data_IF_704814786648
#
_entry.id   IF_704814786648
#
_cell.length_a   1.000
_cell.length_b   1.000
_cell.length_c   1.000
_cell.angle_alpha   90.00
_cell.angle_beta   90.00
_cell.angle_gamma   90.00
#
_symmetry.space_group_name_H-M   'P 1'
#
loop_
_entity.id
_entity.type
_entity.pdbx_description
1 polymer ?
#
# COMPACT_ATOMS: atom_id res chain seq x y z
N UNK A 1 -7.28 -9.62 0.38
CA UNK A 1 -6.65 -10.04 1.50
C UNK A 1 -6.44 -9.66 2.77
N UNK A 2 -5.79 -9.85 3.59
CA UNK A 2 -5.45 -9.53 5.10
C UNK A 2 -5.22 -10.13 6.26
N UNK A 3 -4.95 -10.06 7.36
CA UNK A 3 -4.60 -10.62 8.60
C UNK A 3 -5.24 -11.18 9.16
N UNK A 4 -6.87 -11.26 8.51
CA UNK A 4 -7.89 -11.90 9.59
C UNK A 4 -8.07 -12.94 9.09
N UNK A 5 -9.11 -13.83 9.99
CA UNK A 5 -9.31 -15.26 9.58
C UNK A 5 -10.45 -15.74 7.70
N UNK A 6 -11.08 -14.28 7.72
CA UNK A 6 -12.07 -14.20 6.43
C UNK A 6 -10.41 -14.42 4.83
N UNK A 7 -9.14 -13.67 5.22
CA UNK A 7 -8.08 -13.56 4.49
C UNK A 7 -7.99 -15.15 4.45
N UNK A 8 -7.94 -16.16 4.96
CA UNK A 8 -6.72 -16.78 5.03
C UNK A 8 -6.74 -17.66 3.57
N UNK A 9 -8.12 -18.05 3.35
CA UNK A 9 -8.42 -19.06 2.17
C UNK A 9 -7.54 -17.79 0.75
N UNK A 10 -8.00 -17.06 0.92
CA UNK A 10 -7.05 -16.29 -0.28
C UNK A 10 -5.74 -15.80 -0.11
N UNK A 11 -5.21 -15.71 1.04
CA UNK A 11 -3.77 -15.71 1.56
C UNK A 11 -3.21 -16.95 1.05
N UNK A 12 -3.82 -18.28 1.14
CA UNK A 12 -3.45 -19.53 1.09
C UNK A 12 -3.30 -19.57 -0.35
N UNK A 13 -4.59 -19.10 -1.31
CA UNK A 13 -4.32 -19.39 -2.82
C UNK A 13 -3.45 -18.33 -3.99
N UNK A 14 -3.32 -17.20 -3.23
CA UNK A 14 -2.51 -16.51 -3.68
C UNK A 14 -0.81 -16.93 -3.67
N UNK A 15 -0.08 -17.52 -2.34
CA UNK A 15 1.01 -18.04 -2.34
C UNK A 15 0.88 -19.67 -3.03
N UNK A 16 0.26 -19.85 -3.42
CA UNK A 16 -0.07 -20.99 -4.30
C UNK A 16 0.66 -20.94 -5.69
N UNK A 17 0.38 -19.63 -6.68
CA UNK A 17 0.60 -18.83 -7.65
C UNK A 17 1.91 -18.55 -7.83
N UNK A 18 2.95 -18.99 -6.95
CA UNK A 18 4.45 -18.91 -7.51
C UNK A 18 4.53 -19.81 -8.77
N UNK A 19 5.78 -19.10 -9.89
CA UNK A 19 5.70 -19.76 -10.85
C UNK A 19 4.61 -20.71 -11.95
N UNK A 20 2.98 -19.61 -11.31
CA UNK A 20 1.59 -19.92 -12.00
C UNK A 20 1.62 -18.43 -12.56
N UNK A 21 1.98 -17.46 -12.60
CA UNK A 21 1.56 -16.37 -12.86
C UNK A 21 2.95 -15.30 -12.68
N UNK A 22 3.28 -14.18 -13.58
CA UNK A 22 4.52 -13.65 -13.60
C UNK A 22 4.52 -12.85 -12.41
N UNK A 23 3.84 -12.12 -11.89
CA UNK A 23 3.43 -11.57 -10.78
C UNK A 23 2.19 -11.11 -10.24
N UNK A 24 2.16 -10.62 -9.10
CA UNK A 24 0.78 -10.29 -8.67
C UNK A 24 0.79 -8.77 -8.32
N UNK A 25 -0.62 -8.40 -8.47
CA UNK A 25 -1.07 -6.88 -8.19
C UNK A 25 -2.32 -6.67 -7.16
N UNK A 26 -2.04 -6.55 -5.73
CA UNK A 26 -2.64 -6.12 -4.92
C UNK A 26 -3.29 -4.82 -4.85
N UNK A 27 -4.39 -4.52 -4.81
CA UNK A 27 -5.45 -3.16 -5.13
C UNK A 27 -5.66 -2.48 -4.12
N UNK A 28 -4.82 -2.39 -3.19
CA UNK A 28 -5.29 -1.36 -1.80
C UNK A 28 -5.88 -2.34 -0.72
N UNK A 29 -5.91 -1.72 0.49
CA UNK A 29 -6.83 -2.24 1.52
C UNK A 29 -5.42 -3.51 1.69
N UNK A 30 -4.56 -3.12 2.18
CA UNK A 30 -3.70 -4.34 1.96
C UNK A 30 -3.62 -5.67 2.97
N UNK A 31 -3.80 -5.03 4.78
CA UNK A 31 -3.17 -5.43 6.37
C UNK A 31 -4.58 -5.66 7.11
N UNK A 32 -5.34 -4.59 6.58
CA UNK A 32 -6.29 -3.88 7.55
C UNK A 32 -5.83 -3.76 8.91
N UNK A 33 -4.62 -3.66 8.97
CA UNK A 33 -3.69 -3.21 10.20
C UNK A 33 -4.59 -2.17 11.14
N UNK A 34 -5.07 -1.49 10.95
CA UNK A 34 -5.88 -0.04 11.34
C UNK A 34 -7.04 -0.69 11.86
N UNK A 35 -7.91 -1.81 11.46
CA UNK A 35 -8.92 -2.51 12.76
C UNK A 35 -8.33 -3.69 13.60
N UNK A 36 -7.20 -3.51 14.06
CA UNK A 36 -6.87 -4.21 15.28
C UNK A 36 -7.48 -4.38 16.31
N UNK A 37 -8.13 -3.05 16.51
CA UNK A 37 -8.23 -2.77 17.51
C UNK A 37 -10.20 -3.18 17.74
N UNK A 38 -10.61 -3.58 17.03
CA UNK A 38 -12.46 -3.51 16.75
C UNK A 38 -12.53 -5.05 17.68
N UNK A 39 -11.77 -5.52 18.45
CA UNK A 39 -12.28 -6.61 19.52
C UNK A 39 -12.16 -6.45 20.65
N UNK A 40 -13.01 -6.60 21.54
CA UNK A 40 -13.41 -6.06 23.01
C UNK A 40 -11.94 -6.44 23.85
N UNK A 41 -11.28 -7.21 23.13
CA UNK A 41 -10.06 -7.60 23.98
C UNK A 41 -8.47 -6.81 23.63
N UNK A 42 -8.65 -6.33 22.32
CA UNK A 42 -7.71 -5.44 21.45
C UNK A 42 -7.73 -4.07 21.84
N UNK A 43 -9.35 -3.09 22.15
CA UNK A 43 -9.50 -1.85 22.27
C UNK A 43 -8.55 -1.16 23.01
N UNK A 44 -8.18 -1.62 24.01
CA UNK A 44 -6.88 -1.12 24.66
C UNK A 44 -5.48 -0.79 24.35
N UNK A 45 -5.21 -2.27 23.56
CA UNK A 45 -3.32 -2.14 23.39
C UNK A 45 -3.09 -1.91 21.91
N UNK A 46 -2.26 -2.12 21.48
CA UNK A 46 -1.09 -1.45 20.48
C UNK A 46 -1.04 -2.47 19.36
N UNK A 47 -1.31 -2.78 18.34
CA UNK A 47 -1.51 -4.10 17.56
C UNK A 47 -1.71 -3.51 15.97
N UNK A 48 -1.41 -2.51 15.50
CA UNK A 48 -1.42 -2.22 14.66
C UNK A 48 -0.34 -2.93 13.81
N UNK A 49 1.04 -3.03 14.34
CA UNK A 49 2.41 -3.40 13.68
C UNK A 49 2.54 -4.53 14.04
N UNK A 50 1.71 -5.46 14.88
CA UNK A 50 1.49 -6.93 15.14
C UNK A 50 0.91 -7.53 13.67
N UNK A 51 -0.26 -6.98 13.72
CA UNK A 51 -1.35 -7.39 12.87
C UNK A 51 -0.56 -7.13 10.86
N UNK A 52 -0.16 -6.06 10.81
CA UNK A 52 1.07 -6.03 9.67
C UNK A 52 2.19 -6.86 9.69
N UNK A 53 2.54 -7.20 10.40
CA UNK A 53 3.47 -8.36 10.63
C UNK A 53 2.88 -9.19 10.38
N UNK A 54 2.04 -9.67 11.01
CA UNK A 54 1.57 -10.98 10.57
C UNK A 54 1.03 -11.29 9.18
N UNK A 55 0.38 -10.22 8.48
CA UNK A 55 0.07 -10.16 7.02
C UNK A 55 1.49 -10.45 6.01
N UNK A 56 2.68 -9.45 6.42
CA UNK A 56 3.98 -9.90 5.51
C UNK A 56 4.27 -11.44 6.07
N UNK A 57 4.34 -11.43 6.93
CA UNK A 57 4.59 -13.50 7.27
C UNK A 57 3.76 -14.15 6.58
N UNK A 58 2.69 -14.11 6.41
CA UNK A 58 1.48 -14.73 5.77
C UNK A 58 1.95 -14.80 4.34
N UNK A 59 2.58 -13.79 3.61
CA UNK A 59 2.54 -13.58 2.44
C UNK A 59 4.00 -13.90 1.78
N UNK A 60 4.59 -14.33 2.78
CA UNK A 60 6.56 -13.94 2.57
C UNK A 60 6.73 -15.65 1.70
N UNK A 61 5.59 -16.42 0.85
CA UNK A 61 6.09 -17.06 0.46
C UNK A 61 5.95 -16.58 -1.20
N UNK A 62 4.65 -15.70 -1.95
CA UNK A 62 4.72 -15.28 -2.83
C UNK A 62 5.60 -13.94 -3.38
N UNK A 63 5.64 -13.15 -2.04
CA UNK A 63 6.27 -12.06 -2.11
C UNK A 63 8.21 -11.91 -2.19
N UNK A 64 8.86 -13.11 -1.79
CA UNK A 64 10.10 -13.36 -2.08
C UNK A 64 10.72 -13.83 -3.02
N UNK A 65 9.77 -14.47 -4.04
CA UNK A 65 9.70 -15.32 -5.35
C UNK A 65 9.37 -14.72 -7.05
N UNK A 66 8.67 -13.55 -6.52
CA UNK A 66 7.92 -12.94 -7.57
C UNK A 66 7.65 -11.60 -6.92
N UNK A 67 7.42 -10.64 -8.53
CA UNK A 67 7.19 -8.93 -7.69
C UNK A 67 5.60 -8.81 -7.36
N UNK A 68 5.11 -8.72 -6.95
CA UNK A 68 4.44 -8.15 -5.66
C UNK A 68 3.75 -7.16 -5.62
N UNK A 69 3.66 -6.29 -6.42
CA UNK A 69 3.02 -4.66 -7.15
C UNK A 69 1.35 -4.77 -6.43
N UNK A 70 1.37 -3.58 -5.60
CA UNK A 70 0.66 -3.13 -4.53
C UNK A 70 0.10 -1.52 -5.00
N UNK A 71 -0.73 -1.49 -4.59
CA UNK A 71 -1.39 -0.07 -4.29
C UNK A 71 -2.26 0.31 -3.24
N UNK A 72 -1.85 1.90 -2.84
CA UNK A 72 -2.81 2.04 -1.71
C UNK A 72 -4.03 2.21 -1.60
N UNK A 73 -5.01 1.59 -0.56
CA UNK A 73 -6.21 2.23 -0.11
C UNK A 73 -6.24 2.90 1.40
N UNK A 74 -7.63 3.19 1.41
CA UNK A 74 -7.91 3.72 2.33
C UNK A 74 -7.13 3.45 4.10
N UNK A 75 -7.35 1.81 3.63
CA UNK A 75 -6.82 1.58 5.58
C UNK A 75 -5.50 1.36 5.63
N UNK A 76 -4.45 2.06 4.69
CA UNK A 76 -2.76 2.04 5.03
C UNK A 76 -3.06 3.45 5.27
N UNK A 77 -3.97 4.77 5.12
CA UNK A 77 -4.53 6.20 5.50
C UNK A 77 -3.49 6.54 6.92
N UNK A 78 -3.33 5.77 7.79
CA UNK A 78 -3.77 6.15 9.04
C UNK A 78 -3.81 4.89 10.31
N UNK A 79 -3.06 4.60 11.46
CA UNK A 79 -3.73 3.67 12.95
C UNK A 79 -4.67 4.56 13.61
N UNK A 80 -5.82 4.21 13.51
CA UNK A 80 -7.01 5.06 14.23
C UNK A 80 -7.45 4.07 15.56
N UNK A 81 -6.84 3.09 16.07
CA UNK A 81 -6.99 2.62 17.71
C UNK A 81 -7.19 3.63 18.26
N UNK A 82 -7.62 3.66 19.72
CA UNK A 82 -7.60 4.61 20.86
C UNK A 82 -6.34 4.68 21.17
N UNK A 83 -5.19 3.78 21.49
CA UNK A 83 -3.74 4.29 21.85
C UNK A 83 -3.26 5.11 20.49
N UNK A 84 -3.72 5.11 19.48
CA UNK A 84 -2.83 5.91 18.26
C UNK A 84 -3.35 7.11 18.82
N UNK A 85 -4.91 7.43 19.02
CA UNK A 85 -5.24 8.64 18.93
C UNK A 85 -4.98 9.66 20.24
N UNK A 86 -4.66 9.06 21.54
CA UNK A 86 -4.24 9.03 22.74
C UNK A 86 -2.41 9.58 22.39
N UNK A 87 -1.63 8.86 21.22
CA UNK A 87 -0.14 9.72 21.86
C UNK A 87 0.39 10.01 20.27
N UNK A 88 0.42 11.59 20.76
CA UNK A 88 0.95 11.84 19.19
C UNK A 88 2.52 11.40 18.47
N UNK A 89 3.00 10.69 19.57
CA UNK A 89 4.01 9.94 18.64
C UNK A 89 3.82 8.41 17.68
N UNK A 90 2.32 7.51 18.12
CA UNK A 90 2.39 6.98 17.23
C UNK A 90 1.57 7.14 16.13
N UNK A 91 0.42 8.39 16.16
CA UNK A 91 0.11 9.30 15.39
C UNK A 91 1.05 9.56 14.19
N UNK A 92 1.95 10.22 14.43
CA UNK A 92 2.57 10.99 13.88
C UNK A 92 3.63 9.84 13.04
N UNK A 93 4.03 8.34 13.37
CA UNK A 93 4.60 7.62 12.79
C UNK A 93 3.88 6.36 12.08
N UNK A 94 2.61 6.37 12.33
CA UNK A 94 1.85 5.45 11.44
C UNK A 94 0.48 6.22 10.96
N UNK A 95 0.56 7.43 10.50
CA UNK A 95 -0.10 8.51 9.98
C UNK A 95 0.26 8.79 8.49
N UNK A 96 -0.24 9.31 7.24
CA UNK A 96 -0.07 9.47 6.50
C UNK A 96 0.34 8.61 5.71
N UNK A 97 0.00 7.38 5.48
CA UNK A 97 0.39 6.34 4.60
C UNK A 97 2.02 5.60 4.51
N UNK A 98 2.12 6.54 6.25
CA UNK A 98 3.71 6.17 6.19
C UNK A 98 4.34 4.53 6.69
N UNK A 99 3.23 4.07 7.22
CA UNK A 99 3.40 2.24 7.42
C UNK A 99 3.89 1.58 6.03
N UNK A 100 2.48 2.17 5.01
CA UNK A 100 2.69 1.48 3.28
C UNK A 100 3.59 1.90 2.76
N UNK A 101 4.08 3.30 2.77
CA UNK A 101 5.69 4.00 2.19
C UNK A 101 6.76 3.45 2.69
N UNK A 102 6.64 2.76 4.03
CA UNK A 102 8.01 2.35 4.89
C UNK A 102 7.95 0.97 4.38
N UNK A 103 7.38 -0.14 3.82
CA UNK A 103 7.34 -1.67 3.99
C UNK A 103 6.80 -2.34 2.44
N UNK A 104 6.52 -1.16 2.08
CA UNK A 104 6.84 -1.66 0.26
C UNK A 104 7.72 -0.82 -0.19
N UNK A 105 7.92 -1.16 -1.75
CA UNK A 105 9.13 -1.13 -3.22
C UNK A 105 8.10 -0.78 -3.77
N UNK A 106 7.64 0.57 -4.70
CA UNK A 106 7.52 0.54 -6.09
C UNK A 106 8.32 1.52 -6.97
N UNK A 107 7.96 0.90 -8.53
CA UNK A 107 8.78 1.66 -9.39
C UNK A 107 8.40 3.39 -9.41
N UNK A 108 8.30 3.76 -8.03
CA UNK A 108 7.86 5.28 -8.19
C UNK A 108 8.50 6.34 -8.61
N UNK A 109 10.04 5.92 -8.05
CA UNK A 109 10.71 6.81 -8.46
C UNK A 109 11.46 6.83 -9.77
N UNK A 110 11.48 5.78 -10.38
CA UNK A 110 11.84 5.28 -11.91
C UNK A 110 10.67 5.88 -12.62
N UNK A 111 9.07 6.02 -12.15
CA UNK A 111 8.47 6.46 -13.25
C UNK A 111 8.42 7.99 -13.08
N UNK A 112 8.66 8.45 -12.04
CA UNK A 112 8.10 10.03 -12.20
C UNK A 112 7.18 10.24 -10.55
N UNK A 113 7.23 8.77 -10.30
CA UNK A 113 5.96 8.70 -9.01
C UNK A 113 6.73 9.45 -7.56
N UNK A 114 5.87 9.94 -6.39
CA UNK A 114 5.94 10.20 -5.69
C UNK A 114 5.40 8.99 -4.05
N UNK A 115 6.33 8.83 -3.45
CA UNK A 115 6.65 8.03 -2.16
C UNK A 115 6.27 6.82 -3.70
N UNK A 116 5.23 5.53 -2.49
CA UNK A 116 4.81 4.49 -3.20
C UNK A 116 3.34 4.82 -3.47
N UNK A 117 3.05 5.83 -3.48
CA UNK A 117 1.14 6.68 -4.10
C UNK A 117 1.10 6.29 -5.32
N UNK A 118 1.93 6.69 -6.13
CA UNK A 118 1.12 6.37 -7.77
C UNK A 118 2.37 6.08 -8.20
N UNK A 119 2.61 5.14 -9.48
CA UNK A 119 3.67 4.62 -10.43
C UNK A 119 3.33 4.24 -11.64
N UNK A 120 4.00 3.44 -12.58
CA UNK A 120 4.02 2.70 -13.47
C UNK A 120 5.43 1.85 -14.17
N UNK A 121 5.05 1.54 -14.71
CA UNK A 121 5.71 0.07 -15.07
C UNK A 121 4.96 -0.54 -16.50
N UNK A 122 6.12 -1.02 -16.98
CA UNK A 122 5.71 -2.07 -18.46
C UNK A 122 6.10 -3.56 -17.46
N UNK A 123 5.01 -4.22 -18.02
CA UNK A 123 4.93 -5.80 -18.47
C UNK A 123 5.10 -6.27 -19.57
N UNK A 124 5.52 -7.24 -20.44
CA UNK A 124 5.73 -7.18 -21.83
C UNK A 124 5.25 -6.16 -22.61
N UNK A 125 3.68 -6.29 -23.56
CA UNK A 125 2.91 -5.36 -23.89
C UNK A 125 2.47 -4.51 -23.64
N UNK A 126 2.11 -4.29 -22.07
CA UNK A 126 1.37 -3.18 -20.85
C UNK A 126 1.95 -2.67 -20.46
N UNK A 127 1.76 -1.32 -20.69
CA UNK A 127 1.51 -0.47 -19.76
C UNK A 127 0.74 -0.60 -18.53
N UNK A 128 1.36 -0.82 -16.94
CA UNK A 128 0.29 -0.44 -16.10
C UNK A 128 0.67 1.27 -15.38
N UNK A 129 -0.61 1.69 -15.41
CA UNK A 129 -0.51 3.19 -14.80
C UNK A 129 -1.33 2.97 -13.42
N UNK A 130 -0.51 3.15 -11.82
CA UNK A 130 -1.09 2.78 -10.77
C UNK A 130 -1.30 4.05 -10.36
N UNK A 131 -2.68 4.70 -9.93
CA UNK A 131 -3.20 5.93 -9.20
C UNK A 131 -3.97 5.28 -8.16
N UNK A 132 -3.33 6.78 -6.94
CA UNK A 132 -3.84 6.52 -5.59
C UNK A 132 -5.29 6.88 -5.61
N UNK A 133 -6.62 6.43 -5.04
CA UNK A 133 -8.11 6.43 -4.89
C UNK A 133 -7.49 7.48 -3.62
N UNK A 134 -6.83 8.06 -2.73
CA UNK A 134 -6.49 7.99 -1.51
C UNK A 134 -6.45 9.60 -1.41
N UNK A 135 -5.67 9.64 -2.67
CA UNK A 135 -4.44 10.90 -3.07
C UNK A 135 -4.77 12.11 -4.30
N UNK A 136 -4.33 13.51 -4.30
CA UNK A 136 -3.76 13.97 -5.73
C UNK A 136 -5.00 13.98 -6.94
N UNK A 137 -6.09 14.02 -6.41
CA UNK A 137 -7.31 14.72 -7.11
C UNK A 137 -8.77 15.25 -6.17
N UNK A 138 -9.82 16.18 -6.83
CA UNK A 138 -10.23 16.87 -6.50
C UNK A 138 -11.15 16.56 -5.87
N UNK A 139 -11.28 17.28 -4.29
CA UNK A 139 -12.39 16.23 -2.98
C UNK A 139 -11.96 15.20 -2.59
N UNK A 140 -10.63 14.85 -2.92
CA UNK A 140 -10.00 13.39 -2.58
C UNK A 140 -9.99 13.01 -0.86
N UNK A 141 -10.07 12.66 -0.12
CA UNK A 141 -10.52 12.03 1.22
C UNK A 141 -9.56 12.28 1.64
N UNK A 142 -9.96 13.46 3.10
CA UNK A 142 -8.56 13.90 3.88
C UNK A 142 -8.32 12.41 4.84
N UNK A 143 -7.29 11.88 5.37
CA UNK A 143 -7.19 11.60 6.92
C UNK A 143 -8.00 11.61 7.65
N UNK A 144 -8.74 11.03 8.53
CA UNK A 144 -10.52 11.02 9.02
C UNK A 144 -10.47 11.47 10.46
N UNK A 145 -8.71 10.85 11.12
CA UNK A 145 -8.54 10.94 12.72
C UNK A 145 -7.30 11.40 12.58
N UNK A 146 -6.23 11.96 12.21
CA UNK A 146 -5.00 12.72 12.55
C UNK A 146 -4.86 14.14 11.84
N UNK A 147 -5.39 14.68 10.91
CA UNK A 147 -4.79 15.45 10.41
C UNK A 147 -5.77 16.72 9.72
N UNK A 148 -6.35 16.80 9.03
CA UNK A 148 -6.98 17.36 7.79
C UNK A 148 -5.43 17.64 6.90
N UNK A 149 -4.59 16.75 7.02
CA UNK A 149 -3.28 16.98 5.87
C UNK A 149 -4.21 16.24 4.91
N UNK A 150 -4.23 17.14 3.84
CA UNK A 150 -4.73 16.64 2.54
C UNK A 150 -2.84 16.25 2.17
N UNK A 151 -2.18 15.43 1.57
CA UNK A 151 -1.64 14.78 1.01
C UNK A 151 -1.65 15.90 -0.52
N UNK A 152 -0.54 17.11 -0.59
CA UNK A 152 -0.57 17.78 -1.68
C UNK A 152 -0.22 17.17 -2.73
N UNK A 153 -1.60 17.77 -3.56
CA UNK A 153 -1.89 17.11 -5.21
C UNK A 153 -0.55 17.56 -5.90
N UNK A 154 0.36 16.75 -6.52
CA UNK A 154 1.24 17.38 -7.98
C UNK A 154 0.44 16.88 -9.52
N UNK A 155 0.35 18.33 -9.95
CA UNK A 155 -0.09 18.16 -10.87
C UNK A 155 0.12 17.10 -12.43
N UNK A 156 -0.46 16.23 -11.80
CA UNK A 156 -0.47 14.93 -13.14
C UNK A 156 -0.46 15.12 -14.68
N UNK A 157 -0.60 16.69 -15.09
CA UNK A 157 -0.44 17.33 -16.61
C UNK A 157 1.19 17.30 -16.80
N UNK A 158 2.09 17.14 -15.57
CA UNK A 158 3.57 17.45 -16.11
C UNK A 158 4.28 16.41 -16.46
N UNK A 159 3.15 14.99 -16.04
CA UNK A 159 4.35 13.64 -16.26
C UNK A 159 3.33 12.90 -17.66
N UNK A 160 2.57 13.34 -17.88
CA UNK A 160 2.37 12.31 -19.14
C UNK A 160 3.29 11.97 -19.44
N UNK A 161 4.26 10.82 -19.94
CA UNK A 161 5.70 10.23 -20.75
C UNK A 161 5.35 11.03 -22.19
N UNK A 162 6.25 12.07 -22.24
CA UNK A 162 6.33 12.54 -23.91
C UNK A 162 7.31 11.59 -23.94
N UNK A 163 6.78 11.10 -24.76
CA UNK A 163 7.16 9.54 -26.15
C UNK A 163 8.48 8.65 -25.44
N UNK A 164 8.35 7.63 -25.72
CA UNK A 164 9.03 6.43 -25.31
C UNK A 164 9.93 6.35 -26.61
N UNK A 165 10.49 7.21 -27.10
CA UNK A 165 11.64 6.53 -27.93
C UNK A 165 13.19 6.70 -27.05
N UNK A 166 12.93 5.74 -26.10
CA UNK A 166 14.57 5.04 -26.04
C UNK A 166 14.71 3.47 -26.39
N UNK A 167 15.46 2.67 -27.04
CA UNK A 167 15.74 1.94 -26.43
C UNK A 167 16.83 1.40 -25.84
N UNK A 168 17.00 0.13 -25.52
CA UNK A 168 17.84 -0.32 -24.64
C UNK A 168 18.66 0.20 -22.92
N UNK A 169 18.43 -0.51 -22.37
CA UNK A 169 19.14 -0.80 -21.17
C UNK A 169 18.60 -2.23 -20.36
N UNK A 170 19.62 -3.40 -20.68
CA UNK A 170 19.75 -4.59 -20.26
C UNK A 170 20.98 -4.63 -19.91
N UNK A 171 22.26 -5.32 -18.58
CA UNK A 171 21.49 -5.95 -18.41
C UNK A 171 20.87 -6.44 -17.08
#
# INVERSE_FOLDING_TARGET
>A
MGADDNSVATNKYVNSLVDEVDFVYHLGDISYADNAFLTAKNVFGFYYEQVYNKFMNSMTNVMRQMAYMVLVGNHEAECHSPTCLLSKSKKDQLGNYLAFNSRFRTPSVESGGVLNMWYSYEYGTVHFTTLSTETDYPNAPSNVYFTKRVQRAMDHRRYAPTDVHDPLVRP
#
